data_IF_047551955848
#
_entry.id   IF_047551955848
#
_cell.length_a   1.000
_cell.length_b   1.000
_cell.length_c   1.000
_cell.angle_alpha   90.00
_cell.angle_beta   90.00
_cell.angle_gamma   90.00
#
_symmetry.space_group_name_H-M   'P 1'
#
loop_
_entity.id
_entity.type
_entity.pdbx_description
1 polymer ?
#
# COMPACT_ATOMS: atom_id res chain seq x y z
N UNK A 1 10.21 -22.18 40.39
CA UNK A 1 10.16 -22.33 39.14
C UNK A 1 9.51 -20.82 38.89
N UNK A 2 10.15 -19.59 38.00
CA UNK A 2 9.84 -18.93 38.30
C UNK A 2 9.65 -18.60 36.78
N UNK A 3 8.18 -18.61 36.19
CA UNK A 3 7.82 -18.33 35.08
C UNK A 3 8.78 -16.80 34.69
N UNK A 4 8.94 -16.65 33.41
CA UNK A 4 9.80 -15.20 32.89
C UNK A 4 8.43 -14.91 32.44
N UNK A 5 7.73 -13.48 33.02
CA UNK A 5 6.52 -13.19 31.68
C UNK A 5 7.28 -12.45 30.92
N UNK A 6 7.09 -12.62 29.58
CA UNK A 6 7.35 -12.27 28.39
C UNK A 6 6.56 -10.89 28.48
N UNK A 7 6.91 -9.58 28.35
CA UNK A 7 6.46 -7.94 28.37
C UNK A 7 5.28 -8.45 27.31
N UNK A 8 4.11 -8.07 27.59
CA UNK A 8 2.68 -8.47 26.48
C UNK A 8 2.83 -7.12 26.10
N UNK A 9 3.26 -7.03 24.96
CA UNK A 9 3.57 -6.09 23.84
C UNK A 9 2.18 -6.39 23.57
N UNK A 10 1.25 -5.08 23.71
CA UNK A 10 -0.18 -5.12 23.43
C UNK A 10 -0.27 -5.07 21.54
N UNK A 11 -0.67 -6.22 21.53
CA UNK A 11 -1.08 -6.60 19.75
C UNK A 11 -1.74 -5.25 19.10
N UNK A 12 -1.19 -4.81 18.21
CA UNK A 12 -1.22 -3.48 17.33
C UNK A 12 -2.49 -3.93 15.99
N UNK A 13 -3.65 -3.77 15.72
CA UNK A 13 -4.08 -4.18 13.84
C UNK A 13 -3.86 -2.88 13.62
N UNK A 14 -3.89 -2.88 12.32
CA UNK A 14 -3.85 -2.09 11.65
C UNK A 14 -5.40 -1.28 11.84
N UNK A 15 -5.56 0.24 11.33
CA UNK A 15 -6.87 1.01 11.55
C UNK A 15 -7.82 0.15 10.42
N UNK A 16 -8.75 0.17 10.67
CA UNK A 16 -9.94 -0.36 9.88
C UNK A 16 -11.12 0.78 9.07
N UNK A 17 -10.89 0.87 7.78
CA UNK A 17 -11.92 2.14 6.86
C UNK A 17 -13.06 0.82 6.34
N UNK A 18 -14.20 1.31 7.25
CA UNK A 18 -15.25 0.66 6.63
C UNK A 18 -16.00 1.98 5.49
N UNK A 19 -16.78 1.06 4.76
CA UNK A 19 -18.06 1.68 3.55
C UNK A 19 -19.01 2.52 4.59
N UNK A 20 -19.30 3.57 3.94
CA UNK A 20 -20.13 4.57 4.31
C UNK A 20 -21.39 4.44 3.23
N UNK A 21 -22.25 4.24 3.74
CA UNK A 21 -23.40 4.40 2.24
C UNK A 21 -23.30 3.50 0.91
N UNK A 22 -22.31 2.42 1.30
CA UNK A 22 -22.27 1.59 -0.40
C UNK A 22 -21.04 2.28 -1.11
N UNK A 23 -20.15 3.34 0.00
CA UNK A 23 -18.67 3.43 -0.36
C UNK A 23 -17.70 3.55 0.53
N UNK A 24 -16.68 3.40 -0.09
CA UNK A 24 -15.09 3.74 0.48
C UNK A 24 -14.55 4.63 -0.49
N UNK A 25 -13.94 6.20 0.16
CA UNK A 25 -14.22 6.90 -0.78
C UNK A 25 -12.59 7.69 0.08
N UNK A 26 -11.40 7.22 -0.04
CA UNK A 26 -10.33 7.86 0.27
C UNK A 26 -9.54 7.98 -0.84
N UNK A 27 -8.70 8.95 -0.17
CA UNK A 27 -6.73 9.21 -0.68
C UNK A 27 -5.40 8.37 -0.14
N UNK A 28 -4.64 7.54 -0.69
CA UNK A 28 -3.56 7.53 -0.74
C UNK A 28 -2.31 7.68 -0.98
N UNK A 29 -1.55 8.83 0.10
CA UNK A 29 -0.46 9.22 -0.33
C UNK A 29 0.35 8.72 0.05
N UNK A 30 1.49 8.39 -1.41
CA UNK A 30 2.69 7.92 -1.50
C UNK A 30 4.04 8.43 -1.21
N UNK A 31 4.78 8.12 -0.47
CA UNK A 31 5.88 9.14 0.21
C UNK A 31 6.37 8.43 1.21
N UNK A 32 7.78 9.18 1.23
CA UNK A 32 9.40 8.63 2.10
C UNK A 32 8.66 9.14 3.43
N UNK A 33 8.81 8.34 4.75
CA UNK A 33 8.51 8.66 5.97
C UNK A 33 9.54 7.71 6.71
N UNK A 34 9.89 8.17 7.63
CA UNK A 34 10.80 7.43 8.73
C UNK A 34 9.90 6.81 9.95
N UNK A 35 10.39 5.78 10.47
CA UNK A 35 9.94 5.23 11.26
C UNK A 35 10.79 4.28 12.23
N UNK A 36 10.27 3.60 13.19
CA UNK A 36 10.97 2.61 14.05
C UNK A 36 10.28 1.53 14.05
N UNK A 37 10.76 0.70 13.57
CA UNK A 37 10.48 -0.69 13.74
C UNK A 37 11.34 -1.59 14.18
N UNK A 38 10.65 -2.52 15.25
CA UNK A 38 11.74 -3.04 16.63
C UNK A 38 12.51 -1.97 16.96
N UNK A 39 14.05 -2.41 17.03
CA UNK A 39 15.21 -1.15 16.94
C UNK A 39 15.53 -0.46 16.15
N UNK A 40 15.04 -0.35 15.00
CA UNK A 40 15.39 -0.40 13.73
C UNK A 40 15.38 1.37 13.22
N UNK A 41 16.06 2.33 13.42
CA UNK A 41 15.18 3.47 12.16
C UNK A 41 15.58 3.24 10.93
N UNK A 42 14.42 2.96 10.24
CA UNK A 42 14.18 3.29 8.46
C UNK A 42 13.44 3.97 8.07
N UNK A 43 13.58 4.37 6.46
CA UNK A 43 13.38 4.96 6.03
C UNK A 43 12.39 4.08 4.71
N UNK A 44 11.10 4.37 4.52
CA UNK A 44 10.16 4.05 3.86
C UNK A 44 9.77 4.21 3.02
N UNK A 45 9.31 3.70 1.83
CA UNK A 45 7.73 4.26 1.14
C UNK A 45 6.66 3.54 1.56
N UNK A 46 5.54 4.78 2.09
CA UNK A 46 4.57 4.86 2.78
C UNK A 46 3.46 4.98 2.23
N UNK A 47 2.66 4.67 2.92
CA UNK A 47 1.27 5.44 2.84
C UNK A 47 0.38 6.23 3.67
N UNK A 48 0.40 7.10 3.32
CA UNK A 48 -0.37 8.50 4.23
C UNK A 48 0.39 8.27 5.42
N UNK A 49 2.25 7.85 5.25
CA UNK A 49 3.06 7.84 6.54
C UNK A 49 2.91 6.93 7.13
N UNK A 50 1.92 5.27 7.30
CA UNK A 50 2.34 4.68 8.10
C UNK A 50 3.16 3.28 7.66
N UNK A 51 3.39 2.75 8.67
CA UNK A 51 4.11 1.69 8.12
C UNK A 51 3.28 0.67 7.90
N UNK A 52 1.63 0.55 8.67
CA UNK A 52 1.29 -0.76 8.09
C UNK A 52 -0.15 0.61 7.18
N UNK A 53 -0.47 0.22 6.37
CA UNK A 53 -1.95 0.48 5.83
C UNK A 53 -3.36 0.34 6.08
N UNK A 54 -4.09 1.20 6.41
CA UNK A 54 -5.67 0.60 6.75
C UNK A 54 -5.39 -0.54 5.73
N UNK A 55 -7.12 -1.37 6.65
CA UNK A 55 -6.76 -2.68 6.36
C UNK A 55 -8.91 -1.78 5.68
N UNK A 56 -9.23 -1.72 4.51
CA UNK A 56 -10.02 -1.73 4.04
C UNK A 56 -11.30 -2.23 4.51
N UNK A 57 -12.82 -2.46 4.38
CA UNK A 57 -13.37 -3.39 5.30
C UNK A 57 -15.12 -2.82 4.45
N UNK A 58 -15.29 -3.70 3.50
CA UNK A 58 -16.79 -3.49 2.53
C UNK A 58 -17.05 -4.92 1.98
N UNK A 59 -18.17 -5.01 1.36
CA UNK A 59 -19.55 -5.54 0.92
C UNK A 59 -19.38 -5.83 -0.69
N UNK A 60 -19.61 -6.96 -0.53
CA UNK A 60 -19.65 -6.76 -2.57
C UNK A 60 -20.96 -6.11 -2.56
N UNK A 61 -21.36 -5.29 -3.92
CA UNK A 61 -22.08 -4.37 -4.27
C UNK A 61 -21.43 -3.14 -4.23
N UNK A 62 -21.04 -2.71 -3.23
CA UNK A 62 -20.38 -1.66 -2.52
C UNK A 62 -18.81 -1.47 -3.83
N UNK A 63 -18.79 -0.13 -3.73
CA UNK A 63 -18.24 0.50 -4.29
C UNK A 63 -16.99 1.25 -3.58
N UNK A 64 -15.67 1.25 -4.14
CA UNK A 64 -14.38 1.64 -3.62
C UNK A 64 -13.89 2.65 -5.17
N UNK A 65 -13.32 4.14 -4.34
CA UNK A 65 -12.62 4.96 -4.73
C UNK A 65 -11.51 5.10 -4.03
N UNK A 66 -10.37 5.12 -4.64
CA UNK A 66 -9.42 5.29 -3.86
C UNK A 66 -8.70 6.70 -5.15
N UNK A 67 -8.03 7.73 -4.16
CA UNK A 67 -7.17 8.99 -5.01
C UNK A 67 -5.74 8.13 -4.91
N UNK A 68 -5.00 7.35 -5.77
CA UNK A 68 -3.39 7.60 -5.28
C UNK A 68 -2.55 8.64 -5.80
N UNK A 69 -1.86 9.35 -4.75
CA UNK A 69 -1.32 10.54 -5.15
C UNK A 69 0.07 10.09 -4.47
N UNK A 70 0.34 10.10 -5.92
CA UNK A 70 2.63 9.75 -6.06
C UNK A 70 3.22 10.49 -5.69
N UNK A 71 3.43 11.36 -4.05
CA UNK A 71 3.86 12.14 -3.36
C UNK A 71 5.79 12.04 -3.43
N UNK A 72 6.60 10.50 -4.05
CA UNK A 72 7.33 10.13 -4.22
C UNK A 72 8.53 11.58 -4.88
N UNK A 73 9.86 12.02 -4.93
CA UNK A 73 10.26 12.25 -5.42
C UNK A 73 10.68 12.14 -6.92
N UNK A 74 10.92 12.58 -7.67
CA UNK A 74 11.06 12.80 -9.41
C UNK A 74 12.52 11.10 -9.31
N UNK A 75 12.12 10.59 -10.56
CA UNK A 75 13.47 8.84 -10.42
C UNK A 75 14.25 9.50 -10.90
N UNK A 76 15.35 9.04 -10.09
CA UNK A 76 16.74 9.75 -9.69
C UNK A 76 17.41 9.13 -11.31
N UNK A 77 17.16 8.10 -12.02
CA UNK A 77 17.62 7.33 -12.49
C UNK A 77 16.82 7.85 -14.38
N UNK A 78 17.95 7.26 -15.49
CA UNK A 78 17.12 7.79 -16.61
C UNK A 78 17.04 5.98 -16.81
N UNK A 79 15.26 6.33 -17.82
CA UNK A 79 15.40 5.39 -18.53
C UNK A 79 16.41 4.50 -19.14
N UNK A 80 16.06 2.91 -18.71
CA UNK A 80 17.35 2.52 -19.65
C UNK A 80 16.76 1.57 -21.11
N UNK A 81 17.82 1.41 -21.77
CA UNK A 81 17.51 0.63 -23.28
C UNK A 81 16.96 -0.66 -23.21
N UNK A 82 17.24 -1.31 -22.07
CA UNK A 82 16.31 -2.68 -21.75
C UNK A 82 15.57 -2.59 -20.30
N UNK A 83 14.65 -2.85 -20.85
CA UNK A 83 13.87 -3.07 -19.72
C UNK A 83 13.39 -3.45 -18.81
N UNK A 84 14.15 -4.47 -18.64
CA UNK A 84 14.52 -5.58 -17.69
C UNK A 84 15.44 -5.69 -16.59
N UNK A 85 16.12 -4.37 -16.92
CA UNK A 85 16.68 -3.93 -16.00
C UNK A 85 15.85 -2.96 -14.62
N UNK A 86 15.67 -3.44 -13.28
CA UNK A 86 15.02 -2.50 -12.50
C UNK A 86 15.65 -1.06 -12.73
N UNK A 87 14.46 -0.24 -12.92
CA UNK A 87 14.50 0.91 -12.81
C UNK A 87 13.18 1.79 -12.25
N UNK A 88 13.14 3.29 -12.37
CA UNK A 88 11.93 4.30 -12.10
C UNK A 88 11.40 3.50 -10.40
N UNK A 89 12.00 3.61 -9.54
CA UNK A 89 11.75 2.76 -8.59
C UNK A 89 10.17 3.81 -7.62
N UNK A 90 10.27 5.19 -8.25
CA UNK A 90 9.37 5.75 -7.63
C UNK A 90 8.01 6.00 -8.35
N UNK A 91 8.29 5.53 -9.72
CA UNK A 91 6.86 5.47 -10.54
C UNK A 91 6.32 4.26 -9.95
N UNK A 92 4.73 4.05 -9.38
CA UNK A 92 3.77 2.92 -9.04
C UNK A 92 2.66 2.94 -9.41
N UNK A 93 1.77 1.54 -8.85
CA UNK A 93 0.59 1.47 -8.91
C UNK A 93 -0.17 0.91 -8.27
N UNK A 94 -1.57 0.85 -7.85
CA UNK A 94 -2.75 -0.07 -6.95
C UNK A 94 -2.86 -1.12 -7.44
N UNK A 95 -2.29 -2.62 -7.03
CA UNK A 95 -2.84 -3.37 -7.26
C UNK A 95 -3.52 -4.48 -6.53
N UNK A 96 -4.78 -4.66 -6.08
CA UNK A 96 -5.59 -5.52 -5.04
C UNK A 96 -5.43 -6.89 -5.36
N UNK A 97 -4.69 -7.30 -4.37
CA UNK A 97 -4.25 -8.92 -4.40
C UNK A 97 -5.73 -9.70 -4.16
N UNK A 98 -6.08 -10.39 -4.70
CA UNK A 98 -6.86 -11.57 -4.79
C UNK A 98 -8.52 -10.91 -5.05
N UNK A 99 -8.57 -9.91 -5.66
CA UNK A 99 -10.06 -8.81 -5.78
C UNK A 99 -10.58 -9.39 -7.13
N UNK A 100 -11.56 -10.11 -7.20
CA UNK A 100 -11.98 -10.32 -8.76
C UNK A 100 -12.67 -9.32 -9.96
N UNK A 101 -12.13 -8.08 -9.79
CA UNK A 101 -12.28 -7.02 -10.85
C UNK A 101 -12.19 -6.39 -11.45
N UNK A 102 -12.52 -5.49 -12.99
CA UNK A 102 -11.57 -5.35 -13.68
C UNK A 102 -10.49 -5.32 -14.24
N UNK A 103 -9.33 -5.80 -15.01
CA UNK A 103 -7.67 -5.91 -15.10
C UNK A 103 -7.67 -4.30 -15.76
N UNK A 104 -8.70 -3.56 -16.04
CA UNK A 104 -8.50 -1.94 -17.12
C UNK A 104 -9.10 -0.86 -16.63
N UNK A 105 -8.70 0.31 -17.42
CA UNK A 105 -8.95 1.27 -16.70
C UNK A 105 -8.93 1.87 -15.43
N UNK A 106 -9.86 2.55 -14.34
CA UNK A 106 -9.14 2.84 -13.49
C UNK A 106 -9.35 1.67 -12.66
N UNK A 107 -9.71 0.32 -12.55
CA UNK A 107 -9.56 -0.83 -11.70
C UNK A 107 -8.59 -1.46 -11.53
N UNK A 108 -8.28 -2.50 -11.18
CA UNK A 108 -6.67 -3.32 -11.19
C UNK A 108 -5.69 -3.21 -12.46
N UNK A 109 -5.42 -2.20 -12.96
CA UNK A 109 -5.26 -2.00 -14.08
C UNK A 109 -3.82 -2.18 -13.89
N UNK A 110 -2.79 -2.79 -13.72
CA UNK A 110 -1.21 -3.26 -13.75
C UNK A 110 -0.33 -2.71 -14.55
N UNK A 111 -0.64 -2.36 -15.41
CA UNK A 111 -0.24 -1.78 -16.70
C UNK A 111 -0.12 -0.20 -16.75
N UNK A 112 -0.68 0.85 -15.72
CA UNK A 112 -0.89 2.02 -15.35
C UNK A 112 0.26 2.22 -14.65
N UNK A 113 1.09 3.31 -14.96
CA UNK A 113 2.12 3.96 -14.57
C UNK A 113 1.70 5.44 -13.85
N UNK A 114 1.83 5.25 -12.88
CA UNK A 114 1.61 6.89 -11.76
C UNK A 114 3.14 7.17 -11.52
N UNK A 115 3.72 8.12 -12.53
CA UNK A 115 4.59 9.22 -11.63
C UNK A 115 5.04 9.50 -10.67
N UNK A 116 5.82 9.98 -10.77
CA UNK A 116 6.29 11.03 -9.51
C UNK A 116 5.53 12.38 -9.68
N UNK A 117 4.75 12.98 -7.95
CA UNK A 117 4.01 13.73 -8.27
C UNK A 117 2.59 13.77 -9.08
N UNK A 118 2.26 12.87 -9.73
CA UNK A 118 0.74 12.38 -10.76
C UNK A 118 -0.23 12.01 -9.74
N UNK A 119 -1.59 11.70 -9.78
CA UNK A 119 -2.31 11.90 -9.15
C UNK A 119 -3.38 10.44 -9.99
N UNK A 120 -4.00 9.26 -9.78
CA UNK A 120 -4.62 8.74 -10.28
C UNK A 120 -6.01 8.24 -9.48
N UNK A 121 -7.65 8.08 -10.00
CA UNK A 121 -8.55 8.03 -9.53
C UNK A 121 -8.54 6.23 -9.44
N UNK A 122 -8.33 5.77 -8.73
CA UNK A 122 -8.82 4.19 -8.96
C UNK A 122 -10.63 4.09 -8.71
N UNK A 123 -10.92 3.00 -9.47
CA UNK A 123 -12.33 3.12 -9.48
C UNK A 123 -13.26 1.57 -9.43
N UNK A 124 -13.79 0.86 -8.38
CA UNK A 124 -14.06 -0.22 -9.09
C UNK A 124 -14.97 -1.05 -7.56
N UNK A 125 -16.05 -1.67 -8.47
CA UNK A 125 -17.19 -1.82 -7.49
C UNK A 125 -16.88 -3.78 -7.08
N UNK A 126 -17.09 -4.19 -6.04
CA UNK A 126 -16.90 -5.47 -6.01
C UNK A 126 -18.13 -6.13 -6.31
N UNK A 127 -18.40 -7.07 -7.31
CA UNK A 127 -19.66 -7.76 -7.66
C UNK A 127 -19.59 -9.12 -7.06
N UNK A 128 -21.04 -9.04 -6.72
CA UNK A 128 -21.27 -10.23 -5.89
C UNK A 128 -21.61 -11.21 -6.67
N UNK A 129 -20.35 -12.31 -5.86
CA UNK A 129 -20.53 -13.69 -6.03
C UNK A 129 -21.00 -14.32 -4.93
N UNK A 130 -21.55 -15.56 -5.39
CA UNK A 130 -22.09 -16.54 -4.48
C UNK A 130 -20.98 -17.00 -3.39
N UNK A 131 -21.16 -16.17 -1.81
CA UNK A 131 -20.32 -16.69 -1.15
C UNK A 131 -19.59 -15.92 -0.12
N UNK A 132 -19.14 -14.88 -0.66
CA UNK A 132 -17.90 -14.42 0.29
C UNK A 132 -18.78 -13.02 0.83
N UNK A 133 -18.96 -12.82 1.78
CA UNK A 133 -20.13 -11.53 2.64
C UNK A 133 -19.01 -10.47 3.13
N UNK A 134 -17.87 -10.51 2.97
CA UNK A 134 -16.63 -9.36 3.45
C UNK A 134 -15.49 -9.39 2.95
N UNK A 135 -14.27 -8.96 2.23
CA UNK A 135 -13.51 -8.60 2.22
C UNK A 135 -12.73 -8.02 2.65
N UNK A 136 -11.38 -8.63 3.30
CA UNK A 136 -10.64 -7.42 4.13
C UNK A 136 -8.86 -7.53 3.41
N UNK A 137 -8.79 -6.55 3.09
CA UNK A 137 -7.51 -6.34 2.05
C UNK A 137 -6.32 -5.73 3.16
N UNK A 138 -5.61 -6.91 4.12
CA UNK A 138 -4.50 -6.65 4.65
C UNK A 138 -3.00 -6.35 3.93
N UNK A 139 -3.54 -6.50 2.81
CA UNK A 139 -1.72 -6.63 2.09
C UNK A 139 -1.87 -5.79 0.54
N UNK A 140 -1.27 -4.74 0.28
CA UNK A 140 -1.37 -4.32 -0.92
C UNK A 140 0.21 -4.93 -1.80
N UNK A 141 -0.03 -5.28 -2.98
CA UNK A 141 1.40 -6.18 -3.19
C UNK A 141 1.80 -5.00 -4.29
N UNK A 142 2.78 -4.30 -4.18
CA UNK A 142 3.27 -3.79 -5.18
C UNK A 142 4.84 -4.83 -5.40
N UNK A 143 4.67 -4.05 -6.94
CA UNK A 143 5.82 -4.90 -7.84
C UNK A 143 6.87 -3.62 -8.26
N UNK A 144 8.05 -4.36 -7.61
CA UNK A 144 9.29 -3.95 -7.49
C UNK A 144 10.01 -3.74 -6.68
N UNK A 145 11.06 -4.33 -5.67
CA UNK A 145 11.47 -4.35 -4.89
C UNK A 145 11.93 -2.29 -3.96
N UNK A 146 11.30 -3.02 -2.71
CA UNK A 146 11.70 -1.45 -1.99
C UNK A 146 12.93 -2.07 -1.94
N UNK A 147 13.85 -0.68 -1.90
CA UNK A 147 15.34 -0.21 -1.03
C UNK A 147 15.23 -0.30 -0.25
N UNK A 148 15.28 -0.86 1.35
CA UNK A 148 15.45 -0.74 2.63
C UNK A 148 16.74 0.19 2.52
N UNK A 149 16.51 1.37 2.88
CA UNK A 149 17.78 2.13 3.74
C UNK A 149 17.90 1.70 5.13
N UNK A 150 18.68 1.27 5.69
CA UNK A 150 19.04 1.01 7.19
C UNK A 150 20.29 1.80 7.49
N UNK A 151 19.82 2.75 8.13
CA UNK A 151 20.85 3.64 8.93
C UNK A 151 21.19 3.33 9.92
N UNK A 152 22.57 2.14 9.69
CA UNK A 152 22.69 1.84 11.34
C UNK A 152 23.78 2.67 12.42
N UNK A 153 23.12 3.66 13.05
CA UNK A 153 24.04 4.16 14.20
C UNK A 153 24.92 3.46 15.10
N UNK A 154 26.10 2.94 14.91
CA UNK A 154 26.91 2.38 15.66
C UNK A 154 27.13 3.42 17.52
N UNK A 155 26.31 2.73 18.41
CA UNK A 155 26.59 3.33 19.85
C UNK A 155 28.26 3.03 19.53
N UNK A 156 28.55 4.21 20.83
CA UNK A 156 30.19 4.13 21.26
C UNK A 156 29.68 4.31 22.47
#
# INVERSE_FOLDING_TARGET
MRLLEAPTEEWAEPEVWNSRDGLIDTTLRVALSDHVIGDQQVRLRSYNGQVTRPTLRFKPGESVRILLANELAPNPDPMPSNHNIPHHFNTTNLHTHGLHISPSNSSDNVLLKIEPGERFQYRFAWRRERGCRSIHLPRWIFRRETRISVSARRRR
#
